data_IF_783710099310
#
_entry.id   IF_783710099310
#
_cell.length_a   1.000
_cell.length_b   1.000
_cell.length_c   1.000
_cell.angle_alpha   90.00
_cell.angle_beta   90.00
_cell.angle_gamma   90.00
#
_symmetry.space_group_name_H-M   'P 1'
#
loop_
_entity.id
_entity.type
_entity.pdbx_description
1 polymer ?
#
# COMPACT_ATOMS: atom_id res chain seq x y z
N UNK A 1 -8.87 28.45 5.89
CA UNK A 1 -8.49 27.97 5.08
C UNK A 1 -7.44 26.51 5.12
N UNK A 2 -7.88 25.52 6.19
CA UNK A 2 -7.45 24.38 6.14
C UNK A 2 -9.00 23.80 5.47
N UNK A 3 -9.69 23.97 5.01
CA UNK A 3 -11.18 23.46 4.37
C UNK A 3 -10.74 23.79 3.20
N UNK A 4 -10.21 24.41 2.75
CA UNK A 4 -9.97 25.32 1.31
C UNK A 4 -9.08 24.34 0.63
N UNK A 5 -7.94 23.67 1.55
CA UNK A 5 -6.91 22.82 0.79
C UNK A 5 -7.61 21.09 0.99
N UNK A 6 -7.97 20.96 1.82
CA UNK A 6 -8.79 19.51 1.87
C UNK A 6 -10.00 19.78 0.72
N UNK A 7 -10.36 20.65 0.22
CA UNK A 7 -11.18 20.83 -0.84
C UNK A 7 -10.40 21.14 -2.22
N UNK A 8 -9.27 20.77 -2.18
CA UNK A 8 -8.17 21.28 -3.35
C UNK A 8 -7.66 19.69 -3.66
N UNK A 9 -7.39 19.14 -2.82
CA UNK A 9 -7.03 17.95 -2.90
C UNK A 9 -8.19 16.72 -3.13
N UNK A 10 -9.31 16.92 -2.45
CA UNK A 10 -10.85 16.44 -3.02
C UNK A 10 -11.56 16.71 -4.05
N UNK A 11 -11.45 18.61 -4.62
CA UNK A 11 -11.75 19.02 -5.91
C UNK A 11 -11.05 18.65 -7.15
N UNK A 12 -9.12 18.92 -6.81
CA UNK A 12 -8.89 18.46 -7.82
C UNK A 12 -9.01 16.81 -8.32
N UNK A 13 -9.79 16.10 -7.37
CA UNK A 13 -10.05 14.58 -7.36
C UNK A 13 -12.04 14.75 -7.72
N UNK A 14 -12.36 15.67 -7.67
CA UNK A 14 -13.93 15.82 -7.51
C UNK A 14 -14.40 16.35 -9.07
N UNK A 15 -13.49 17.49 -9.47
CA UNK A 15 -13.05 18.00 -10.49
C UNK A 15 -13.44 17.53 -11.96
N UNK A 16 -12.34 16.33 -11.60
CA UNK A 16 -11.83 15.66 -13.12
C UNK A 16 -12.74 14.80 -13.35
N UNK A 17 -13.55 14.13 -11.71
CA UNK A 17 -14.42 12.67 -11.28
C UNK A 17 -15.33 13.31 -10.67
N UNK A 18 -16.93 13.70 -11.36
CA UNK A 18 -17.58 14.06 -10.48
C UNK A 18 -18.97 12.34 -10.27
N UNK A 19 -17.47 11.23 -10.65
CA UNK A 19 -17.75 9.94 -10.45
C UNK A 19 -16.58 9.28 -9.51
N UNK A 20 -16.35 9.84 -8.05
CA UNK A 20 -16.54 8.99 -6.70
C UNK A 20 -17.03 7.30 -6.88
N UNK A 21 -17.59 7.07 -7.66
CA UNK A 21 -17.77 5.95 -8.35
C UNK A 21 -16.79 5.43 -9.42
N UNK A 22 -15.94 4.29 -9.54
CA UNK A 22 -15.60 3.90 -10.38
C UNK A 22 -14.15 4.37 -10.97
N UNK A 23 -13.09 3.51 -10.04
CA UNK A 23 -12.11 2.49 -10.34
C UNK A 23 -11.91 1.07 -9.70
N UNK A 24 -13.44 0.75 -9.28
CA UNK A 24 -14.00 -0.78 -9.11
C UNK A 24 -15.23 -0.16 -8.94
N UNK A 25 -15.91 -1.36 -9.78
CA UNK A 25 -17.30 -1.08 -10.23
C UNK A 25 -18.44 -1.56 -9.02
N UNK A 26 -18.47 -0.57 -8.18
CA UNK A 26 -19.55 -0.59 -7.15
C UNK A 26 -21.37 -0.31 -6.99
N UNK A 27 -21.62 -0.75 -8.03
CA UNK A 27 -23.22 -0.93 -7.80
C UNK A 27 -23.66 -2.38 -6.98
N UNK A 28 -23.89 -2.50 -6.03
CA UNK A 28 -24.43 -3.58 -5.01
C UNK A 28 -25.76 -3.40 -4.62
N UNK A 29 -26.40 -4.29 -5.12
CA UNK A 29 -28.38 -4.17 -5.28
C UNK A 29 -28.26 -4.46 -3.73
N UNK A 30 -29.40 -3.95 -3.16
CA UNK A 30 -29.94 -4.48 -1.68
C UNK A 30 -29.66 -6.03 -1.62
N UNK A 31 -29.93 -6.76 -1.85
CA UNK A 31 -29.43 -8.49 -2.25
C UNK A 31 -28.16 -8.86 -2.23
N UNK A 32 -27.01 -8.01 -3.10
CA UNK A 32 -25.90 -8.18 -2.74
C UNK A 32 -25.53 -7.86 -1.34
N UNK A 33 -26.15 -6.29 -0.64
CA UNK A 33 -25.68 -6.10 0.65
C UNK A 33 -26.22 -7.08 1.88
N UNK A 34 -27.29 -7.90 1.48
CA UNK A 34 -27.67 -8.92 2.39
C UNK A 34 -26.65 -10.23 2.91
N UNK A 35 -26.04 -10.42 1.22
CA UNK A 35 -25.47 -11.71 1.24
C UNK A 35 -23.96 -10.79 1.48
N UNK A 36 -23.25 -9.77 2.05
CA UNK A 36 -22.08 -9.06 2.35
C UNK A 36 -22.09 -9.26 3.80
N UNK A 37 -23.41 -9.05 4.29
CA UNK A 37 -23.81 -9.33 5.84
C UNK A 37 -23.30 -10.73 6.35
N UNK A 38 -23.97 -11.66 5.86
CA UNK A 38 -23.71 -13.36 6.32
C UNK A 38 -22.01 -13.08 6.43
N UNK A 39 -20.81 -12.83 5.52
CA UNK A 39 -19.88 -13.04 5.95
C UNK A 39 -19.23 -12.55 7.18
N UNK A 40 -20.06 -11.78 7.60
CA UNK A 40 -19.54 -10.98 9.04
C UNK A 40 -19.84 -12.03 10.21
N UNK A 41 -21.00 -12.79 9.55
CA UNK A 41 -21.82 -13.25 11.24
C UNK A 41 -21.02 -14.93 11.26
N UNK A 42 -21.04 -15.16 10.06
CA UNK A 42 -20.03 -16.67 9.66
C UNK A 42 -18.61 -16.95 9.89
N UNK A 43 -18.17 -15.87 9.76
CA UNK A 43 -15.91 -15.47 9.61
C UNK A 43 -15.88 -15.90 10.85
N UNK A 44 -14.88 -17.20 10.82
CA UNK A 44 -14.10 -17.78 12.20
C UNK A 44 -12.82 -17.36 11.47
N UNK A 45 -11.78 -16.49 12.44
CA UNK A 45 -10.38 -15.87 12.25
C UNK A 45 -9.85 -17.37 12.59
N UNK A 46 -8.87 -17.52 11.41
CA UNK A 46 -8.02 -18.96 11.72
C UNK A 46 -6.76 -17.99 12.91
N UNK A 47 -5.83 -19.03 13.18
CA UNK A 47 -4.88 -18.90 14.20
C UNK A 47 -4.29 -18.10 13.68
N UNK A 48 -3.36 -16.84 14.02
CA UNK A 48 -2.70 -16.70 13.56
C UNK A 48 -1.33 -15.91 14.20
N UNK A 49 -0.59 -16.10 13.39
CA UNK A 49 1.18 -15.59 13.57
C UNK A 49 1.15 -14.36 13.80
N UNK A 50 0.55 -13.11 13.48
CA UNK A 50 0.58 -11.64 13.35
C UNK A 50 0.30 -11.25 14.84
N UNK A 51 0.90 -10.63 15.13
CA UNK A 51 0.70 -9.22 16.31
C UNK A 51 -0.35 -8.31 15.99
N UNK A 52 -1.02 -8.14 15.01
CA UNK A 52 -1.78 -7.09 14.59
C UNK A 52 -2.61 -7.56 12.81
N UNK A 53 -3.82 -7.90 13.17
CA UNK A 53 -4.64 -8.19 11.92
C UNK A 53 -6.20 -7.27 11.71
N UNK A 54 -6.31 -7.11 10.30
CA UNK A 54 -7.56 -6.51 10.37
C UNK A 54 -7.70 -7.28 8.97
N UNK A 55 -8.92 -7.64 8.71
CA UNK A 55 -10.04 -8.13 7.49
C UNK A 55 -10.85 -7.17 7.05
N UNK A 56 -10.86 -6.48 6.42
CA UNK A 56 -11.99 -5.14 6.11
C UNK A 56 -12.09 -5.86 4.40
N UNK A 57 -13.79 -5.16 4.36
CA UNK A 57 -14.76 -5.15 3.25
C UNK A 57 -14.71 -4.00 2.79
N UNK A 58 -14.23 -4.29 1.44
CA UNK A 58 -14.37 -2.62 1.22
C UNK A 58 -15.14 -1.84 0.20
N UNK A 59 -16.36 -3.03 -0.31
CA UNK A 59 -18.03 -3.06 -0.88
C UNK A 59 -18.57 -2.55 0.14
N UNK A 60 -18.84 -2.71 1.67
CA UNK A 60 -19.72 -2.00 2.61
C UNK A 60 -18.93 -1.24 3.81
N UNK A 61 -17.42 -0.71 3.08
CA UNK A 61 -16.77 -0.01 3.92
C UNK A 61 -16.49 -0.30 5.86
N UNK A 62 -16.95 -1.88 6.18
CA UNK A 62 -16.95 -2.69 7.26
C UNK A 62 -15.69 -3.41 7.73
N UNK A 63 -15.36 -3.55 8.80
CA UNK A 63 -14.52 -4.22 9.78
C UNK A 63 -14.98 -6.04 9.99
N UNK A 64 -14.64 -6.83 9.41
CA UNK A 64 -15.17 -8.43 9.50
C UNK A 64 -14.50 -9.00 10.68
N UNK A 65 -13.02 -8.60 11.05
CA UNK A 65 -12.40 -9.25 12.12
C UNK A 65 -11.15 -8.45 12.53
N UNK A 66 -10.63 -8.37 13.51
CA UNK A 66 -9.09 -7.77 13.88
C UNK A 66 -8.58 -8.73 14.89
N UNK A 67 -7.45 -8.01 15.23
CA UNK A 67 -6.51 -8.84 16.51
C UNK A 67 -5.79 -7.26 16.45
N UNK A 68 -6.05 -6.67 17.61
CA UNK A 68 -5.09 -5.26 18.20
C UNK A 68 -5.15 -4.30 16.90
N UNK A 69 -5.94 -3.83 16.32
CA UNK A 69 -6.37 -3.10 15.44
C UNK A 69 -6.03 -2.08 15.49
N UNK A 70 -5.70 -1.30 17.06
CA UNK A 70 -5.58 -0.06 17.42
C UNK A 70 -3.65 0.34 18.11
N UNK A 71 -3.24 -1.64 17.92
CA UNK A 71 -1.59 -0.96 18.31
C UNK A 71 -0.74 -0.80 17.77
N UNK A 72 0.30 0.18 17.70
CA UNK A 72 1.14 0.95 17.49
C UNK A 72 2.43 0.08 16.66
N UNK A 73 2.57 -0.50 15.37
CA UNK A 73 3.26 -1.23 15.37
C UNK A 73 4.41 -1.01 13.97
N UNK A 74 5.65 -1.09 14.03
CA UNK A 74 7.11 -0.89 12.97
C UNK A 74 6.10 -1.66 11.66
N UNK A 75 6.04 -0.71 10.78
CA UNK A 75 5.42 -1.29 9.36
C UNK A 75 6.19 -1.63 8.17
N UNK A 76 7.28 -1.94 8.04
CA UNK A 76 8.80 -1.82 7.26
C UNK A 76 8.02 -1.09 5.97
N UNK A 77 8.46 -1.78 4.75
CA UNK A 77 8.15 -1.15 3.71
C UNK A 77 6.65 -0.83 3.11
N UNK A 78 5.51 -1.15 3.95
CA UNK A 78 4.65 -0.69 3.77
C UNK A 78 4.23 0.88 3.87
N UNK A 79 5.33 1.06 4.55
CA UNK A 79 5.80 3.00 4.42
C UNK A 79 5.53 3.88 2.84
N UNK A 80 6.25 2.69 2.23
CA UNK A 80 6.39 3.24 0.92
C UNK A 80 4.93 3.17 0.28
N UNK A 81 3.81 3.13 0.58
CA UNK A 81 2.85 3.11 -0.02
C UNK A 81 2.53 4.90 0.53
N UNK A 82 3.09 5.50 1.25
CA UNK A 82 2.54 6.73 1.76
C UNK A 82 3.76 7.98 0.84
N UNK A 83 4.53 7.19 0.33
CA UNK A 83 5.52 7.94 -0.08
C UNK A 83 5.35 7.99 -2.13
N UNK A 84 4.83 6.95 -2.40
CA UNK A 84 3.87 6.48 -3.85
C UNK A 84 2.63 7.37 -3.98
N UNK A 85 1.89 7.58 -2.59
CA UNK A 85 0.63 8.42 -2.94
C UNK A 85 0.80 10.02 -2.94
N UNK A 86 1.81 10.42 -2.12
CA UNK A 86 2.51 11.94 -2.64
C UNK A 86 2.98 12.37 -3.54
N UNK A 87 4.00 11.04 -4.43
CA UNK A 87 4.54 11.22 -5.75
C UNK A 87 3.82 11.41 -6.44
N UNK A 88 2.63 10.48 -6.63
CA UNK A 88 1.60 10.39 -7.59
C UNK A 88 0.49 12.06 -7.25
N UNK A 89 0.51 12.24 -6.29
CA UNK A 89 -0.77 13.17 -6.06
C UNK A 89 0.07 14.55 -6.28
N UNK A 90 1.23 14.65 -6.29
CA UNK A 90 2.06 16.07 -6.81
C UNK A 90 2.54 16.48 -7.81
N UNK A 91 3.74 15.04 -8.70
CA UNK A 91 4.30 14.81 -10.08
C UNK A 91 3.57 14.53 -11.17
N UNK A 92 4.04 14.48 -12.49
CA UNK A 92 3.55 13.90 -13.24
C UNK A 92 4.28 12.39 -13.43
N UNK A 93 3.52 11.38 -14.01
CA UNK A 93 4.35 10.47 -14.18
C UNK A 93 5.71 10.30 -14.61
N UNK A 94 5.37 11.28 -16.20
CA UNK A 94 6.61 11.84 -16.81
C UNK A 94 7.84 12.72 -16.86
N UNK A 95 7.57 12.75 -15.35
CA UNK A 95 8.43 13.94 -15.10
C UNK A 95 10.52 12.84 -14.51
N UNK A 96 10.71 13.56 -15.22
CA UNK A 96 12.54 12.88 -15.03
C UNK A 96 13.46 13.49 -14.15
N UNK A 97 13.95 12.05 -13.64
CA UNK A 97 14.52 12.28 -12.50
C UNK A 97 16.15 11.85 -12.74
N UNK A 98 16.80 12.54 -12.43
CA UNK A 98 18.14 12.02 -12.41
C UNK A 98 18.98 11.52 -10.66
N UNK A 99 19.21 10.16 -10.98
CA UNK A 99 19.15 9.32 -10.08
C UNK A 99 20.56 9.89 -9.69
N UNK A 100 20.18 9.06 -8.23
CA UNK A 100 21.45 9.62 -7.18
C UNK A 100 21.75 8.55 -6.04
N UNK A 101 22.60 7.77 -6.17
CA UNK A 101 22.95 6.67 -5.19
C UNK A 101 23.13 7.36 -3.61
N UNK A 102 21.97 7.21 -2.72
CA UNK A 102 22.27 7.81 -1.48
C UNK A 102 22.93 6.93 -0.66
N UNK A 103 23.57 7.22 0.29
CA UNK A 103 23.97 6.39 1.66
C UNK A 103 22.54 5.70 2.67
N UNK A 104 22.91 4.32 2.49
CA UNK A 104 21.57 3.47 3.10
C UNK A 104 22.75 2.34 3.91
N UNK A 105 21.71 1.63 4.91
CA UNK A 105 22.69 0.71 5.66
C UNK A 105 22.91 -0.35 4.70
N UNK A 106 24.23 -1.40 4.97
CA UNK A 106 23.97 -2.70 4.46
C UNK A 106 22.71 -3.37 4.30
N UNK A 107 22.60 -3.63 3.13
CA UNK A 107 21.43 -4.61 2.72
C UNK A 107 20.39 -4.04 2.38
N UNK A 108 20.65 -2.55 2.34
CA UNK A 108 19.42 -1.67 1.45
C UNK A 108 19.93 -1.87 0.32
N UNK A 109 21.16 -1.85 -0.10
CA UNK A 109 21.58 -1.18 -1.56
C UNK A 109 19.88 -1.68 -2.91
N UNK A 110 19.88 -0.80 -3.75
CA UNK A 110 19.30 -1.08 -4.74
C UNK A 110 20.40 -1.93 -5.93
N UNK A 111 19.18 -3.27 -6.49
CA UNK A 111 20.03 -3.69 -7.48
C UNK A 111 19.55 -2.92 -8.96
N UNK A 112 18.87 -2.43 -9.35
CA UNK A 112 18.15 -1.25 -9.85
C UNK A 112 18.87 -0.48 -10.16
N UNK A 113 18.87 0.62 -9.90
CA UNK A 113 19.29 1.84 -9.72
C UNK A 113 20.82 2.39 -9.82
N UNK A 114 21.51 3.55 -11.00
CA UNK A 114 22.94 3.73 -11.06
C UNK A 114 22.91 5.26 -10.73
N UNK A 115 23.96 5.62 -10.71
CA UNK A 115 23.87 7.27 -10.25
C UNK A 115 23.65 7.91 -12.03
N UNK A 116 23.23 8.85 -12.10
CA UNK A 116 23.53 9.50 -12.81
C UNK A 116 22.58 9.65 -13.91
N UNK A 117 21.86 8.63 -14.21
CA UNK A 117 20.51 8.48 -15.17
C UNK A 117 19.30 8.69 -15.05
N UNK A 118 18.84 9.19 -16.05
CA UNK A 118 17.55 9.62 -16.06
C UNK A 118 16.86 8.60 -16.40
N UNK A 119 15.65 8.76 -14.89
CA UNK A 119 14.11 7.43 -15.13
C UNK A 119 13.37 8.91 -14.85
N UNK A 120 11.66 8.27 -15.35
CA UNK A 120 10.72 8.64 -15.48
C UNK A 120 10.11 8.47 -13.63
N UNK A 121 9.38 9.64 -13.11
CA UNK A 121 8.43 9.64 -11.90
C UNK A 121 8.29 7.73 -11.66
N UNK A 122 7.23 7.51 -13.21
CA UNK A 122 6.26 6.35 -12.93
C UNK A 122 7.28 5.17 -12.92
N UNK A 123 8.38 4.88 -13.38
CA UNK A 123 9.61 3.56 -13.19
C UNK A 123 10.17 3.54 -12.39
N UNK A 124 10.07 4.99 -11.53
CA UNK A 124 10.77 5.14 -10.31
C UNK A 124 9.71 4.41 -9.10
N UNK A 125 8.32 4.59 -9.20
CA UNK A 125 6.96 4.01 -8.78
C UNK A 125 7.04 2.93 -8.95
N UNK A 126 7.09 2.58 -9.94
CA UNK A 126 7.33 0.76 -10.29
C UNK A 126 8.45 -0.01 -9.33
N UNK A 127 9.94 0.48 -9.47
CA UNK A 127 11.20 0.02 -8.58
C UNK A 127 10.54 -0.23 -7.05
N UNK A 128 9.55 1.04 -6.44
CA UNK A 128 9.44 1.45 -5.28
C UNK A 128 8.51 0.81 -4.89
N UNK A 129 7.36 0.01 -5.58
CA UNK A 129 5.97 -0.57 -5.16
C UNK A 129 6.19 -2.20 -5.60
N UNK A 130 6.60 -2.42 -6.48
CA UNK A 130 7.47 -4.24 -7.23
C UNK A 130 8.13 -4.54 -6.73
N UNK A 131 9.44 -3.80 -6.60
CA UNK A 131 10.72 -4.56 -6.32
C UNK A 131 10.68 -3.91 -4.70
N UNK A 132 10.21 -3.02 -4.20
CA UNK A 132 10.67 -2.66 -3.36
C UNK A 132 11.70 -1.72 -2.63
N UNK A 133 12.34 -1.23 -3.48
CA UNK A 133 13.35 -0.58 -3.90
C UNK A 133 13.48 0.59 -3.16
N UNK A 134 14.84 1.07 -1.60
CA UNK A 134 14.97 2.30 -0.98
C UNK A 134 15.67 3.36 -1.43
N UNK A 135 16.21 2.62 -2.90
CA UNK A 135 17.26 3.78 -3.54
C UNK A 135 15.66 4.54 -4.57
N UNK A 136 15.16 3.89 -4.73
CA UNK A 136 14.11 4.38 -5.26
C UNK A 136 13.08 5.67 -5.06
N UNK A 137 12.59 5.47 -3.33
CA UNK A 137 12.15 5.84 -2.46
C UNK A 137 12.44 7.17 -1.71
N UNK A 138 14.03 7.39 -1.43
CA UNK A 138 15.19 8.17 -1.18
C UNK A 138 15.14 9.29 -2.60
N UNK A 139 15.23 8.63 -3.78
CA UNK A 139 15.44 9.30 -5.23
C UNK A 139 13.81 10.62 -5.43
N UNK A 140 12.83 9.46 -5.16
CA UNK A 140 11.42 10.20 -5.08
C UNK A 140 11.12 11.43 -3.88
N UNK A 141 11.88 11.58 -2.73
CA UNK A 141 11.60 12.05 -1.74
C UNK A 141 12.45 13.15 -1.96
N UNK A 142 13.92 13.02 -2.59
CA UNK A 142 14.88 14.31 -2.68
C UNK A 142 14.09 14.66 -3.88
N UNK A 143 13.30 14.85 -4.38
CA UNK A 143 13.15 14.94 -5.75
C UNK A 143 11.91 15.92 -5.44
N UNK A 144 10.50 15.73 -5.02
CA UNK A 144 9.94 15.97 -4.44
C UNK A 144 9.64 17.23 -3.47
N UNK A 145 10.19 17.23 -2.53
CA UNK A 145 10.76 17.91 -1.05
C UNK A 145 11.87 18.10 -1.48
N UNK A 146 12.94 18.41 -2.18
CA UNK A 146 14.50 18.76 -1.67
C UNK A 146 15.32 18.14 -0.57
N UNK A 147 14.53 17.81 0.11
CA UNK A 147 15.53 16.52 1.13
C UNK A 147 14.36 15.70 2.03
N UNK A 148 15.62 14.79 2.50
CA UNK A 148 14.74 13.69 2.90
C UNK A 148 13.67 14.16 4.79
N UNK A 149 14.36 14.86 5.29
CA UNK A 149 13.57 15.55 6.19
C UNK A 149 12.24 15.93 5.74
N UNK A 150 12.22 17.47 4.58
CA UNK A 150 11.15 17.82 4.45
C UNK A 150 10.08 16.56 3.94
N UNK A 151 10.54 15.93 2.76
CA UNK A 151 9.79 14.92 2.70
C UNK A 151 8.61 14.02 3.99
N UNK A 152 9.49 13.73 4.63
CA UNK A 152 9.30 12.75 6.08
C UNK A 152 8.25 13.98 6.55
N UNK A 153 8.52 15.23 6.87
CA UNK A 153 7.46 16.36 7.55
C UNK A 153 6.42 15.85 6.72
N UNK A 154 6.03 16.33 5.26
CA UNK A 154 5.39 16.06 4.41
C UNK A 154 4.11 14.48 4.56
N UNK A 155 5.00 13.41 4.84
CA UNK A 155 4.18 12.42 4.73
C UNK A 155 3.61 12.52 6.13
N UNK A 156 4.32 12.95 7.52
CA UNK A 156 3.62 13.37 8.45
C UNK A 156 1.81 14.19 8.70
N UNK A 157 2.54 15.37 7.39
CA UNK A 157 1.57 15.83 7.09
C UNK A 157 -0.03 15.47 6.49
N UNK A 158 0.51 14.47 5.61
CA UNK A 158 -0.49 13.54 4.57
C UNK A 158 -1.06 12.90 5.58
N UNK A 159 -0.31 12.37 6.67
CA UNK A 159 -0.94 11.38 7.61
C UNK A 159 -1.97 11.76 8.57
N UNK A 160 -1.71 12.91 9.12
CA UNK A 160 -2.85 14.02 9.46
C UNK A 160 -3.97 14.27 9.26
N UNK A 161 -3.81 14.69 7.87
CA UNK A 161 -4.78 15.26 7.19
C UNK A 161 -6.09 14.00 6.55
N UNK A 162 -5.31 12.88 6.45
CA UNK A 162 -5.80 11.64 5.79
C UNK A 162 -6.66 11.07 7.59
N UNK A 163 -6.50 11.61 8.35
CA UNK A 163 -6.99 11.19 9.78
C UNK A 163 -6.35 9.80 10.11
N UNK A 164 -4.94 9.22 9.75
CA UNK A 164 -4.19 8.45 9.87
C UNK A 164 -3.54 8.44 11.81
N UNK A 165 -4.44 9.48 12.33
CA UNK A 165 -4.13 9.19 13.92
C UNK A 165 -3.18 8.40 14.78
N UNK A 166 -2.73 7.68 14.60
CA UNK A 166 -1.92 6.52 15.14
C UNK A 166 -0.87 6.09 14.25
N UNK A 167 -0.14 7.10 13.30
CA UNK A 167 0.67 7.07 12.44
C UNK A 167 1.46 7.85 12.58
N UNK A 168 2.92 7.90 12.45
CA UNK A 168 4.37 8.64 11.94
C UNK A 168 5.36 7.71 11.61
N UNK A 169 5.69 8.82 10.61
CA UNK A 169 6.68 7.78 9.60
C UNK A 169 7.93 8.72 9.93
N UNK A 170 9.08 7.60 10.06
CA UNK A 170 10.63 8.71 9.91
C UNK A 170 11.22 8.67 8.64
N UNK A 171 11.09 7.76 7.67
CA UNK A 171 11.63 7.77 6.48
C UNK A 171 10.77 7.35 5.54
N UNK A 172 11.21 7.48 4.11
CA UNK A 172 10.47 6.98 3.09
C UNK A 172 9.95 5.86 2.58
N UNK A 173 11.00 5.22 3.06
CA UNK A 173 11.20 3.61 2.46
C UNK A 173 10.72 2.55 4.00
N UNK A 174 10.78 2.38 4.89
CA UNK A 174 10.35 1.82 6.22
C UNK A 174 11.57 1.15 6.64
N UNK A 175 12.59 1.68 6.80
CA UNK A 175 13.88 1.25 7.85
C UNK A 175 13.38 1.00 8.86
N UNK A 176 13.46 -0.03 9.93
CA UNK A 176 13.29 0.26 11.64
C UNK A 176 13.95 1.68 11.89
N UNK A 177 12.70 2.26 12.72
CA UNK A 177 12.89 3.76 13.65
C UNK A 177 11.80 3.31 14.54
N UNK A 178 12.30 3.67 15.85
CA UNK A 178 11.13 3.77 16.53
C UNK A 178 9.72 5.20 16.30
N UNK A 179 10.15 5.77 15.66
CA UNK A 179 8.82 6.74 15.20
C UNK A 179 8.46 5.98 14.11
N UNK A 180 9.02 5.43 13.49
CA UNK A 180 8.08 4.83 11.75
C UNK A 180 7.02 3.72 12.24
N UNK A 181 5.92 3.95 12.79
CA UNK A 181 4.72 2.96 12.98
C UNK A 181 3.43 3.25 12.51
N UNK A 182 2.67 2.32 12.54
CA UNK A 182 0.86 2.85 12.10
C UNK A 182 0.13 2.07 12.83
N UNK A 183 -1.25 2.11 12.39
CA UNK A 183 -2.02 0.68 12.64
C UNK A 183 -2.36 0.10 11.20
N UNK A 184 -3.04 -1.30 11.83
CA UNK A 184 -3.63 -1.76 10.49
C UNK A 184 -4.95 -0.69 10.02
N UNK A 185 -5.87 -0.36 11.16
CA UNK A 185 -7.15 0.58 10.64
C UNK A 185 -6.73 2.06 9.90
N UNK A 186 -5.35 2.81 9.96
CA UNK A 186 -4.78 3.93 9.52
C UNK A 186 -4.15 3.61 8.28
N UNK A 187 -3.55 2.09 7.64
CA UNK A 187 -3.10 1.34 6.69
C UNK A 187 -4.44 1.31 5.75
N UNK A 188 -5.61 0.66 5.89
CA UNK A 188 -6.50 1.02 5.23
C UNK A 188 -7.20 2.35 5.04
N UNK A 189 -6.96 2.97 5.64
CA UNK A 189 -7.08 4.46 5.12
C UNK A 189 -6.64 4.73 3.81
N UNK A 190 -5.05 4.44 4.07
CA UNK A 190 -3.93 4.98 3.02
C UNK A 190 -4.12 3.83 1.94
N UNK A 191 -4.03 2.41 2.01
CA UNK A 191 -4.45 1.54 0.94
C UNK A 191 -5.61 1.77 -0.07
N UNK A 192 -6.44 2.30 0.74
CA UNK A 192 -7.94 2.96 -0.29
C UNK A 192 -7.39 4.05 -1.57
N UNK A 193 -6.47 5.07 -0.78
CA UNK A 193 -6.56 6.32 -1.47
C UNK A 193 -5.60 5.71 -2.71
N UNK A 194 -4.15 4.86 -2.58
CA UNK A 194 -3.54 3.89 -3.33
C UNK A 194 -4.09 3.32 -4.28
N UNK A 195 -5.15 2.51 -3.91
CA UNK A 195 -5.98 1.72 -4.82
C UNK A 195 -6.76 2.69 -5.63
N UNK A 196 -6.90 3.71 -5.44
CA UNK A 196 -8.25 4.96 -6.13
C UNK A 196 -7.42 4.99 -7.17
N UNK A 197 -6.33 5.17 -6.96
CA UNK A 197 -5.17 6.03 -8.08
C UNK A 197 -4.71 5.05 -9.30
N UNK A 198 -5.00 4.93 -10.28
CA UNK A 198 -5.35 3.99 -11.41
C UNK A 198 -3.88 3.19 -11.78
N UNK A 199 -3.01 4.05 -11.46
CA UNK A 199 -1.24 4.16 -12.32
C UNK A 199 -0.91 3.30 -10.53
N UNK A 200 -1.01 3.64 -9.67
CA UNK A 200 -0.78 2.55 -8.34
C UNK A 200 -1.22 1.62 -8.19
N UNK A 201 -2.70 1.38 -8.49
CA UNK A 201 -3.43 0.35 -8.42
C UNK A 201 -2.53 -0.59 -9.05
N UNK A 202 -2.62 -0.28 -10.49
CA UNK A 202 -1.83 -1.03 -11.81
C UNK A 202 -0.41 -1.45 -11.18
N UNK A 203 0.26 -0.43 -10.64
CA UNK A 203 1.92 -1.08 -10.34
C UNK A 203 1.91 -2.22 -9.15
N UNK A 204 0.81 -2.16 -8.04
CA UNK A 204 0.70 -2.81 -6.89
C UNK A 204 0.16 -3.93 -7.16
N UNK A 205 -0.61 -4.57 -8.38
CA UNK A 205 -0.98 -5.43 -8.95
C UNK A 205 -0.27 -6.23 -9.74
N UNK A 206 0.94 -5.85 -10.05
CA UNK A 206 2.00 -6.20 -11.23
C UNK A 206 2.55 -7.45 -10.93
N UNK A 207 2.81 -8.69 -11.26
CA UNK A 207 3.47 -9.19 -10.81
C UNK A 207 4.93 -9.51 -11.19
N UNK A 208 4.91 -9.01 -12.56
CA UNK A 208 6.57 -8.83 -13.19
C UNK A 208 6.75 -7.68 -14.00
N UNK A 209 7.71 -6.71 -14.37
CA UNK A 209 7.22 -5.39 -15.05
C UNK A 209 8.72 -5.25 -15.78
N UNK A 210 9.22 -4.97 -17.43
CA UNK A 210 10.30 -4.58 -17.76
C UNK A 210 10.61 -3.14 -17.88
N UNK A 211 11.24 -2.77 -17.09
CA UNK A 211 11.74 -1.00 -17.35
C UNK A 211 13.25 -0.29 -18.12
N UNK A 212 12.57 0.07 -18.99
CA UNK A 212 13.96 0.85 -19.48
C UNK A 212 14.87 2.09 -19.29
N UNK A 213 15.31 2.21 -18.94
CA UNK A 213 16.29 3.57 -18.26
C UNK A 213 18.62 3.69 -18.29
N UNK A 214 18.40 4.78 -18.80
CA UNK A 214 20.08 4.23 -18.80
C UNK A 214 20.87 4.01 -20.36
N UNK A 215 19.60 3.83 -20.76
CA UNK A 215 20.05 2.45 -22.24
C UNK A 215 20.50 1.31 -21.53
N UNK A 216 19.52 0.56 -20.20
CA UNK A 216 19.75 -0.70 -19.74
C UNK A 216 18.36 -0.99 -19.36
N UNK A 217 17.87 -2.47 -19.76
CA UNK A 217 16.51 -3.32 -19.67
C UNK A 217 16.96 -4.05 -18.14
N UNK A 218 15.82 -3.54 -17.38
CA UNK A 218 15.40 -4.29 -15.74
C UNK A 218 14.41 -5.38 -15.80
N UNK A 219 14.58 -6.07 -15.42
CA UNK A 219 13.26 -6.82 -14.76
C UNK A 219 12.94 -6.83 -13.66
N UNK A 220 11.47 -6.11 -12.94
CA UNK A 220 11.12 -5.83 -11.78
C UNK A 220 10.34 -7.09 -11.39
N UNK A 221 10.63 -7.42 -10.34
CA UNK A 221 9.65 -9.10 -9.25
C UNK A 221 9.28 -8.29 -8.32
N UNK A 222 7.41 -8.69 -8.45
CA UNK A 222 7.02 -8.01 -7.16
C UNK A 222 7.66 -8.91 -5.70
N UNK A 223 7.68 -8.12 -4.92
CA UNK A 223 8.31 -8.84 -3.62
C UNK A 223 7.11 -9.84 -3.00
N UNK A 224 5.79 -9.07 -3.26
CA UNK A 224 4.45 -9.77 -3.05
C UNK A 224 4.19 -11.74 -3.65
N UNK A 225 4.35 -12.38 -3.01
CA UNK A 225 4.29 -13.75 -3.73
C UNK A 225 2.86 -14.12 -3.48
N UNK A 226 2.07 -13.92 -3.65
CA UNK A 226 0.61 -14.19 -3.26
C UNK A 226 0.01 -13.34 -4.99
N UNK A 227 0.13 -12.35 -5.34
CA UNK A 227 0.30 -12.05 -6.76
C UNK A 227 -0.15 -12.87 -7.76
N UNK A 228 1.01 -14.30 -8.20
CA UNK A 228 0.47 -15.36 -8.84
C UNK A 228 -0.82 -16.01 -8.57
N UNK A 229 -1.75 -15.83 -7.69
CA UNK A 229 -3.15 -16.17 -7.74
C UNK A 229 -4.20 -15.16 -8.52
N UNK A 230 -4.72 -15.38 -9.01
CA UNK A 230 -6.10 -14.76 -9.78
C UNK A 230 -6.94 -14.44 -9.23
N UNK A 231 -7.42 -14.10 -8.19
CA UNK A 231 -7.92 -13.74 -6.89
C UNK A 231 -6.99 -12.01 -6.22
N UNK A 232 -5.79 -12.23 -6.53
CA UNK A 232 -5.00 -11.57 -5.77
C UNK A 232 -4.82 -10.00 -6.60
N UNK A 233 -4.65 -9.28 -6.11
CA UNK A 233 -4.41 -7.76 -7.08
C UNK A 233 -4.13 -6.94 -5.79
N UNK A 234 -2.70 -7.26 -5.31
CA UNK A 234 -1.83 -6.33 -4.78
C UNK A 234 -1.50 -6.94 -3.12
N UNK A 235 -1.14 -5.65 -2.19
CA UNK A 235 -1.06 -4.29 -2.28
C UNK A 235 0.58 -4.87 -2.25
N UNK A 236 1.12 -4.82 -0.93
CA UNK A 236 2.36 -4.42 -0.55
C UNK A 236 2.77 -5.04 0.63
N UNK A 237 4.35 -5.78 0.36
CA UNK A 237 5.09 -6.58 1.20
C UNK A 237 5.81 -5.59 2.58
N UNK A 238 6.45 -5.52 3.70
CA UNK A 238 7.33 -5.26 3.91
C UNK A 238 8.26 -6.14 5.38
N UNK A 239 9.70 -6.14 5.74
CA UNK A 239 10.35 -7.09 6.59
C UNK A 239 11.22 -6.07 7.22
N UNK A 240 11.06 -6.06 8.44
CA UNK A 240 12.05 -5.10 9.41
C UNK A 240 12.36 -6.03 10.50
N UNK A 241 13.42 -5.77 11.30
CA UNK A 241 13.76 -6.69 12.65
C UNK A 241 12.95 -6.10 13.84
N UNK A 242 12.53 -5.13 13.86
CA UNK A 242 11.60 -4.62 14.72
C UNK A 242 10.35 -4.45 14.23
N UNK A 243 10.05 -5.12 13.15
CA UNK A 243 8.65 -4.94 12.07
C UNK A 243 8.08 -6.39 12.27
N UNK A 244 9.01 -7.55 11.99
CA UNK A 244 8.06 -8.41 11.74
C UNK A 244 7.81 -8.48 10.37
N UNK A 245 7.52 -9.53 9.86
CA UNK A 245 6.66 -9.31 8.78
C UNK A 245 5.24 -9.17 8.32
N UNK A 246 5.48 -7.58 7.82
CA UNK A 246 4.13 -7.09 7.14
C UNK A 246 3.63 -7.20 5.86
N UNK A 247 2.44 -7.59 5.42
CA UNK A 247 1.62 -7.41 4.09
C UNK A 247 0.27 -7.18 4.23
N UNK A 248 -0.33 -5.98 2.87
CA UNK A 248 -1.23 -5.83 2.86
C UNK A 248 -1.61 -6.36 1.51
N UNK A 249 -2.43 -7.12 1.50
CA UNK A 249 -3.45 -7.73 0.06
C UNK A 249 -4.64 -7.39 -0.12
N UNK A 250 -4.84 -6.90 -1.49
CA UNK A 250 -6.15 -7.09 -1.84
C UNK A 250 -6.65 -8.29 -2.63
N UNK A 251 -7.55 -8.70 -1.63
CA UNK A 251 -8.57 -9.94 -2.36
C UNK A 251 -9.87 -9.98 -2.62
N UNK A 252 -9.96 -10.55 -3.71
CA UNK A 252 -11.43 -10.81 -4.91
C UNK A 252 -11.78 -11.79 -4.53
N UNK A 253 -13.30 -11.90 -4.28
CA UNK A 253 -14.03 -13.39 -4.85
C UNK A 253 -15.68 -12.81 -4.81
N UNK A 254 -15.97 -13.73 -5.15
CA UNK A 254 -17.63 -13.93 -5.32
C UNK A 254 -18.55 -12.98 -3.90
N UNK A 255 -17.88 -13.11 -3.25
CA UNK A 255 -18.35 -12.26 -1.60
C UNK A 255 -18.01 -10.93 -1.91
N UNK A 256 -16.90 -10.52 -2.47
CA UNK A 256 -16.75 -9.17 -2.40
C UNK A 256 -15.54 -8.99 -2.99
N UNK A 257 -14.55 -7.75 -1.90
CA UNK A 257 -13.60 -7.11 -2.41
C UNK A 257 -13.03 -7.07 -0.81
N UNK A 258 -11.87 -7.31 -0.36
CA UNK A 258 -11.12 -7.71 1.10
C UNK A 258 -9.96 -6.81 1.08
N UNK A 259 -9.54 -6.08 1.78
CA UNK A 259 -8.38 -5.49 2.25
C UNK A 259 -7.56 -7.01 3.41
N UNK A 260 -6.87 -7.27 3.64
CA UNK A 260 -6.11 -8.31 4.47
C UNK A 260 -4.70 -7.54 4.81
N UNK A 261 -5.11 -7.31 6.32
CA UNK A 261 -3.41 -6.28 6.85
C UNK A 261 -2.99 -7.40 8.19
N UNK A 262 -1.61 -7.40 7.55
CA UNK A 262 -1.33 -8.20 8.43
C UNK A 262 0.03 -7.25 8.97
N UNK A 263 0.84 -7.43 10.37
CA UNK A 263 1.59 -6.70 11.05
C UNK A 263 2.16 -7.65 12.09
N UNK A 264 3.48 -7.50 11.46
CA UNK A 264 4.03 -8.27 13.05
C UNK A 264 4.12 -9.99 12.64
N UNK A 265 4.00 -10.63 11.65
CA UNK A 265 3.41 -11.98 11.46
C UNK A 265 5.09 -12.46 11.76
N UNK A 266 5.06 -14.02 11.73
CA UNK A 266 6.08 -15.03 11.79
C UNK A 266 6.07 -15.37 10.50
N UNK A 267 4.84 -15.60 10.03
CA UNK A 267 4.59 -15.80 8.07
C UNK A 267 3.46 -15.55 7.66
N UNK A 268 3.53 -14.03 7.32
CA UNK A 268 2.56 -13.06 7.05
C UNK A 268 1.96 -14.15 5.51
N UNK A 269 2.54 -15.23 4.65
CA UNK A 269 1.89 -16.21 3.37
C UNK A 269 1.35 -16.75 4.52
N UNK A 270 1.46 -17.56 5.17
CA UNK A 270 0.76 -18.64 5.84
C UNK A 270 -0.47 -18.22 6.54
N UNK A 271 -0.50 -16.74 7.19
CA UNK A 271 -1.11 -16.07 7.70
C UNK A 271 -2.55 -15.33 6.68
N UNK A 272 -1.94 -14.95 5.86
CA UNK A 272 -3.04 -14.67 4.37
C UNK A 272 -3.53 -15.70 3.94
N UNK A 273 -2.76 -16.34 3.67
CA UNK A 273 -3.46 -17.80 2.80
C UNK A 273 -4.81 -18.55 3.77
N UNK A 274 -4.34 -18.87 5.12
CA UNK A 274 -5.61 -19.11 6.26
C UNK A 274 -6.73 -18.37 6.09
N UNK A 275 -6.41 -16.73 6.35
CA UNK A 275 -7.73 -15.93 5.92
C UNK A 275 -8.41 -16.23 4.27
N UNK A 276 -7.63 -16.24 3.44
CA UNK A 276 -8.20 -16.20 1.82
C UNK A 276 -8.64 -17.81 1.94
N UNK A 277 -8.42 -18.65 2.52
CA UNK A 277 -9.03 -20.42 2.45
C UNK A 277 -10.30 -19.93 3.61
N UNK A 278 -10.53 -19.45 4.30
CA UNK A 278 -12.23 -19.25 5.36
C UNK A 278 -12.63 -18.41 4.36
N UNK A 279 -12.32 -17.30 3.97
CA UNK A 279 -13.24 -16.47 2.99
C UNK A 279 -13.87 -17.38 2.02
N UNK A 280 -13.12 -18.17 1.39
CA UNK A 280 -13.85 -19.16 0.19
C UNK A 280 -14.47 -20.28 0.85
N UNK A 281 -14.59 -20.88 2.09
CA UNK A 281 -15.42 -21.60 2.71
C UNK A 281 -16.83 -20.95 2.44
N UNK A 282 -16.89 -19.44 3.29
CA UNK A 282 -17.89 -19.09 3.24
C UNK A 282 -18.29 -19.14 2.04
N UNK A 283 -17.81 -18.28 1.20
CA UNK A 283 -18.61 -17.78 -0.48
C UNK A 283 -19.00 -19.37 -1.37
N UNK A 284 -18.50 -20.42 -0.78
CA UNK A 284 -19.35 -21.63 -1.11
C UNK A 284 -20.08 -22.80 -0.53
N UNK A 285 -20.64 -21.68 0.71
CA UNK A 285 -21.98 -22.07 1.43
C UNK A 285 -23.46 -21.39 0.81
N UNK A 286 -23.39 -20.44 -0.07
CA UNK A 286 -24.56 -19.83 -0.92
C UNK A 286 -24.87 -20.21 -2.21
#
# INVERSE_FOLDING_TARGET
MIELIFNIIFLGFSLVNPHLDYAVGFKSSKFEIDALRSVQQDFSLPELSAKQFELYQLDTDTVISNINQQSKLPIASLTKLMTALIIISENQPTEEITTQILDLPNGYQSNYLSTSSKIDVQSLLELLLISSDNQAALNLALFNAGSINGFVDKMNWYATNLGMNNTQFANPYGQDDPNNYSTSEDLIILTKLVLAQPILSGIVGTTNQSISYGGQDFELISTNKLLPRPDVHGVKTGTETLAGQCLIVLYQNSAGSFLITILGSDDRYQDATSVIEQLQVLSASD
#
